data_IF_482191606374
#
_entry.id   IF_482191606374
#
_cell.length_a   1.000
_cell.length_b   1.000
_cell.length_c   1.000
_cell.angle_alpha   90.00
_cell.angle_beta   90.00
_cell.angle_gamma   90.00
#
_symmetry.space_group_name_H-M   'P 1'
#
loop_
_entity.id
_entity.type
_entity.pdbx_description
1 polymer ?
#
# COMPACT_ATOMS: atom_id res chain seq x y z
N UNK A 1 -12.15 -20.94 -35.87
CA UNK A 1 -13.10 -20.02 -34.95
C UNK A 1 -11.79 -20.22 -33.43
N UNK A 2 -11.22 -19.26 -33.33
CA UNK A 2 -10.32 -18.76 -32.90
C UNK A 2 -10.88 -18.65 -30.76
N UNK A 3 -10.80 -19.57 -30.23
CA UNK A 3 -11.15 -19.12 -28.52
C UNK A 3 -9.97 -18.63 -28.14
N UNK A 4 -10.27 -17.62 -27.39
CA UNK A 4 -8.96 -16.54 -27.12
C UNK A 4 -9.58 -17.04 -25.66
N UNK A 5 -8.55 -17.55 -24.82
CA UNK A 5 -8.47 -17.87 -23.08
C UNK A 5 -8.19 -16.56 -22.58
N UNK A 6 -8.50 -16.20 -21.79
CA UNK A 6 -8.63 -14.67 -21.09
C UNK A 6 -8.16 -15.54 -19.78
N UNK A 7 -6.80 -15.23 -19.35
CA UNK A 7 -6.20 -15.94 -17.84
C UNK A 7 -6.65 -14.50 -17.18
N UNK A 8 -7.26 -14.54 -16.29
CA UNK A 8 -7.42 -13.88 -15.44
C UNK A 8 -6.44 -13.97 -13.99
N UNK A 9 -6.01 -13.52 -13.97
CA UNK A 9 -4.84 -13.91 -12.48
C UNK A 9 -5.36 -13.05 -11.46
N UNK A 10 -5.40 -13.98 -10.49
CA UNK A 10 -6.11 -13.18 -9.43
C UNK A 10 -4.77 -12.93 -8.16
N UNK A 11 -4.85 -11.53 -7.97
CA UNK A 11 -3.99 -11.36 -6.81
C UNK A 11 -4.22 -11.33 -5.82
N UNK A 12 -3.28 -12.07 -4.65
CA UNK A 12 -3.99 -12.14 -3.00
C UNK A 12 -3.29 -11.43 -2.73
N UNK A 13 -4.36 -10.34 -2.04
CA UNK A 13 -3.60 -9.44 -1.14
C UNK A 13 -3.64 -10.31 0.31
N UNK A 14 -2.46 -10.56 0.70
CA UNK A 14 -2.48 -10.76 2.20
C UNK A 14 -1.86 -10.16 3.38
N UNK A 15 -3.83 -10.02 3.79
CA UNK A 15 -3.08 -9.02 4.74
C UNK A 15 -2.88 -9.48 6.27
N UNK A 16 -1.78 -9.28 6.48
CA UNK A 16 -0.67 -9.93 7.96
C UNK A 16 -1.89 -9.51 9.10
N UNK A 17 -2.03 -10.12 9.87
CA UNK A 17 -2.57 -9.93 11.23
C UNK A 17 -1.87 -9.04 12.18
N UNK A 18 -1.59 -7.94 12.27
CA UNK A 18 -0.96 -7.41 13.39
C UNK A 18 -1.97 -7.13 14.79
N UNK A 19 -0.88 -7.21 15.67
CA UNK A 19 -2.02 -7.31 17.35
C UNK A 19 -3.08 -6.16 17.22
N UNK A 20 -3.36 -5.26 16.56
CA UNK A 20 -4.38 -4.84 16.54
C UNK A 20 -4.70 -4.08 15.08
N UNK A 21 -5.96 -4.67 14.53
CA UNK A 21 -6.63 -4.43 13.61
C UNK A 21 -6.92 -3.07 13.15
N UNK A 22 -5.81 -2.19 12.49
CA UNK A 22 -6.66 -0.57 12.06
C UNK A 22 -7.04 -0.90 10.88
N UNK A 23 -8.23 -0.60 10.98
CA UNK A 23 -9.25 -0.02 9.53
C UNK A 23 -9.06 1.25 9.07
N UNK A 24 -7.72 1.64 9.73
CA UNK A 24 -7.88 3.09 8.61
C UNK A 24 -6.55 2.97 7.86
N UNK A 25 -5.87 1.88 7.41
CA UNK A 25 -5.00 1.66 5.92
C UNK A 25 -4.86 1.11 5.40
N UNK A 26 -5.25 0.90 3.77
CA UNK A 26 -6.00 0.62 2.71
C UNK A 26 -3.96 0.38 1.54
N UNK A 27 -3.72 -0.55 1.38
CA UNK A 27 -2.29 -0.59 0.52
C UNK A 27 -2.74 -1.46 -1.07
N UNK A 28 -2.93 -1.36 -1.98
CA UNK A 28 -3.58 -1.47 -3.21
C UNK A 28 -2.25 -1.23 -4.36
N UNK A 29 -1.99 -2.61 -5.28
CA UNK A 29 -1.52 -2.39 -6.10
C UNK A 29 -2.00 -2.91 -7.15
N UNK A 30 -2.27 -1.74 -8.49
CA UNK A 30 -3.06 -1.99 -9.54
C UNK A 30 -1.65 -2.13 -10.82
N UNK A 31 -1.68 -3.68 -11.71
CA UNK A 31 -0.77 -4.21 -12.60
C UNK A 31 -1.58 -4.03 -13.95
N UNK A 32 -0.63 -3.01 -14.74
CA UNK A 32 -1.23 -2.74 -16.19
C UNK A 32 -0.93 -4.30 -16.60
N UNK A 33 -1.99 -4.92 -17.34
CA UNK A 33 -1.93 -6.24 -18.26
C UNK A 33 -1.19 -5.82 -19.57
N UNK A 34 -0.99 -7.31 -19.87
CA UNK A 34 -0.04 -7.92 -19.79
C UNK A 34 1.49 -6.91 -20.41
N UNK A 35 2.68 -7.49 -20.53
CA UNK A 35 3.67 -7.10 -20.89
C UNK A 35 3.67 -7.00 -22.52
N UNK A 36 3.52 -6.24 -22.94
CA UNK A 36 4.57 -6.17 -24.39
C UNK A 36 5.27 -5.68 -24.22
N UNK A 37 6.84 -6.08 -24.52
CA UNK A 37 8.13 -5.66 -24.23
C UNK A 37 8.14 -4.76 -25.80
N UNK A 38 7.73 -3.38 -25.20
CA UNK A 38 8.28 -1.93 -26.49
C UNK A 38 7.51 -0.96 -25.87
N UNK A 39 6.55 -0.66 -24.82
CA UNK A 39 5.89 0.36 -24.65
C UNK A 39 6.71 1.05 -23.49
N UNK A 40 7.51 2.49 -24.08
CA UNK A 40 8.13 2.95 -23.37
C UNK A 40 7.20 4.49 -23.18
N UNK A 41 7.35 4.13 -21.42
CA UNK A 41 6.14 5.28 -20.32
C UNK A 41 5.44 4.85 -20.09
N UNK A 42 5.20 3.41 -20.04
CA UNK A 42 3.79 3.13 -19.52
C UNK A 42 4.15 2.59 -18.05
N UNK A 43 3.72 2.56 -16.82
CA UNK A 43 3.75 2.05 -15.65
C UNK A 43 3.59 0.50 -15.89
N UNK A 44 4.20 -0.08 -14.85
CA UNK A 44 4.21 -1.38 -14.53
C UNK A 44 2.97 -1.69 -13.43
N UNK A 45 2.84 -0.60 -12.77
CA UNK A 45 1.88 -0.86 -11.95
C UNK A 45 1.30 0.48 -11.11
N UNK A 46 0.63 0.60 -10.13
CA UNK A 46 0.35 1.87 -9.18
C UNK A 46 -0.22 1.53 -8.14
N UNK A 47 0.76 1.94 -7.35
CA UNK A 47 0.74 1.49 -5.20
C UNK A 47 -0.34 2.82 -5.05
N UNK A 48 -0.83 2.56 -4.29
CA UNK A 48 -1.66 3.35 -3.79
C UNK A 48 -1.92 3.08 -1.96
N UNK A 49 -1.02 4.08 -1.25
CA UNK A 49 -0.98 3.70 0.33
C UNK A 49 -2.10 5.02 1.09
N UNK A 50 -3.19 4.34 1.49
CA UNK A 50 -4.51 5.94 1.91
C UNK A 50 -4.35 4.80 3.09
N UNK A 51 -5.06 6.25 3.76
CA UNK A 51 -5.56 6.02 5.45
C UNK A 51 -6.95 7.32 5.75
N UNK A 52 -7.19 7.10 6.80
CA UNK A 52 -8.37 8.05 6.97
C UNK A 52 -8.79 7.95 8.41
N UNK A 53 -9.21 8.88 9.36
CA UNK A 53 -9.51 9.41 10.59
C UNK A 53 -11.33 8.39 10.32
N UNK A 54 -11.43 7.80 11.77
CA UNK A 54 -13.03 7.36 11.49
C UNK A 54 -13.50 8.32 12.38
N UNK A 55 -14.13 9.59 11.60
CA UNK A 55 -14.75 10.51 12.31
C UNK A 55 -15.91 9.91 12.76
N UNK A 56 -16.44 10.02 14.07
CA UNK A 56 -17.42 8.91 14.70
C UNK A 56 -18.62 9.07 13.67
N UNK A 57 -19.08 7.88 12.86
CA UNK A 57 -20.51 7.93 12.72
C UNK A 57 -20.27 6.79 11.39
N UNK A 58 -20.23 5.21 11.69
CA UNK A 58 -21.66 5.06 12.46
C UNK A 58 -21.17 3.23 12.86
N UNK A 59 -21.08 3.44 14.27
CA UNK A 59 -20.80 1.76 14.78
C UNK A 59 -22.51 1.09 14.60
N UNK A 60 -22.15 0.16 13.61
CA UNK A 60 -23.28 -0.62 13.10
C UNK A 60 -22.83 -1.17 14.09
N UNK A 61 -23.29 -1.74 15.39
CA UNK A 61 -23.50 -2.37 16.57
C UNK A 61 -23.58 -3.81 16.44
N UNK A 62 -23.09 -4.77 15.62
CA UNK A 62 -23.39 -6.12 15.82
C UNK A 62 -21.91 -6.51 17.12
N UNK A 63 -22.68 -6.75 18.15
CA UNK A 63 -22.40 -7.22 19.42
C UNK A 63 -21.91 -8.65 19.38
N UNK A 64 -20.41 -8.81 19.09
CA UNK A 64 -19.57 -9.92 19.79
C UNK A 64 -18.02 -9.62 19.83
N UNK A 65 -17.39 -9.35 20.40
CA UNK A 65 -16.13 -9.79 21.00
C UNK A 65 -15.30 -8.56 20.89
N UNK A 66 -14.90 -8.26 22.19
CA UNK A 66 -13.54 -8.20 22.96
C UNK A 66 -11.88 -7.53 21.92
N UNK A 67 -12.01 -7.41 20.77
CA UNK A 67 -11.06 -6.42 20.14
C UNK A 67 -11.30 -4.47 19.93
N UNK A 68 -10.32 -4.10 20.61
CA UNK A 68 -10.44 -3.08 20.89
C UNK A 68 -9.50 -2.51 19.36
N UNK A 69 -10.92 -1.89 18.74
CA UNK A 69 -10.54 -1.23 17.39
C UNK A 69 -10.09 0.51 17.83
N UNK A 70 -8.37 0.40 17.81
CA UNK A 70 -7.82 1.52 17.70
C UNK A 70 -8.19 2.18 16.55
N UNK A 71 -8.70 3.59 16.48
CA UNK A 71 -8.90 4.23 15.34
C UNK A 71 -7.82 5.53 15.51
N UNK A 72 -7.88 6.16 14.35
CA UNK A 72 -6.43 7.55 14.28
C UNK A 72 -7.79 8.50 14.45
N UNK A 73 -7.98 9.24 16.06
CA UNK A 73 -8.48 10.82 16.06
C UNK A 73 -7.94 11.96 14.97
N UNK A 74 -6.34 11.70 14.63
CA UNK A 74 -5.51 12.46 14.21
C UNK A 74 -4.48 11.85 13.18
N UNK A 75 -3.84 12.25 12.28
CA UNK A 75 -3.35 11.65 10.92
C UNK A 75 -1.76 12.71 11.33
N UNK A 76 -1.25 12.46 11.40
CA UNK A 76 0.04 13.17 11.74
C UNK A 76 1.27 12.94 10.62
N UNK A 77 1.65 11.76 9.88
CA UNK A 77 2.32 11.48 9.35
C UNK A 77 2.31 10.12 8.29
N UNK A 78 2.53 10.09 6.79
CA UNK A 78 2.41 8.02 6.51
C UNK A 78 3.96 8.66 5.82
N UNK A 79 4.40 7.07 5.73
CA UNK A 79 5.54 6.94 5.13
C UNK A 79 5.75 5.79 4.30
N UNK A 80 5.81 5.52 3.24
CA UNK A 80 5.81 4.64 2.26
C UNK A 80 7.54 3.87 1.81
N UNK A 81 7.48 2.51 2.37
CA UNK A 81 9.01 1.97 2.32
C UNK A 81 8.95 0.94 1.05
N UNK A 82 10.05 0.82 0.23
CA UNK A 82 10.51 -0.52 -0.50
C UNK A 82 11.29 -1.81 -0.37
N UNK A 83 11.29 -2.47 -0.62
CA UNK A 83 12.31 -3.61 -0.22
C UNK A 83 12.46 -4.38 -1.89
N UNK A 84 13.52 -4.26 -2.11
CA UNK A 84 13.72 -4.85 -3.71
C UNK A 84 13.26 -6.66 -3.66
N UNK A 85 12.54 -7.07 -5.01
CA UNK A 85 13.21 -8.57 -4.98
C UNK A 85 14.61 -8.99 -4.73
N UNK A 86 15.22 -10.31 -4.35
CA UNK A 86 16.49 -10.39 -4.06
C UNK A 86 17.13 -10.18 -2.51
N UNK A 87 15.82 -9.58 -1.84
CA UNK A 87 16.37 -9.06 -0.44
C UNK A 87 17.24 -7.85 -0.24
N UNK A 88 17.50 -7.19 0.79
CA UNK A 88 18.21 -6.02 0.54
C UNK A 88 17.80 -4.83 1.77
N UNK A 89 18.13 -3.99 1.95
CA UNK A 89 17.80 -2.52 2.99
C UNK A 89 16.68 -2.02 2.22
N UNK A 90 15.59 -2.08 3.49
CA UNK A 90 14.39 -1.09 3.15
C UNK A 90 14.58 -0.10 3.60
N UNK A 91 14.08 0.94 2.08
CA UNK A 91 14.73 2.42 1.18
C UNK A 91 12.92 3.29 0.97
N UNK A 92 12.96 4.30 1.98
CA UNK A 92 12.45 5.26 1.83
C UNK A 92 11.29 5.84 0.82
N UNK A 93 10.60 5.19 -0.07
CA UNK A 93 9.99 6.21 -1.20
C UNK A 93 8.89 7.49 -1.13
N UNK A 94 9.16 7.59 0.10
CA UNK A 94 8.15 9.06 0.44
C UNK A 94 7.49 9.61 1.33
N UNK A 95 7.43 10.65 2.19
CA UNK A 95 6.71 10.63 3.39
C UNK A 95 6.15 11.87 3.04
N UNK A 96 4.52 11.90 4.16
CA UNK A 96 4.14 13.47 3.88
C UNK A 96 3.94 13.40 5.71
N UNK A 97 4.02 14.57 5.87
CA UNK A 97 3.59 14.93 7.34
C UNK A 97 3.17 16.01 7.98
N UNK A 98 2.58 16.55 8.77
CA UNK A 98 1.62 18.10 9.10
C UNK A 98 2.79 18.70 8.99
N UNK A 99 3.89 18.57 8.83
CA UNK A 99 5.35 19.70 8.63
C UNK A 99 5.15 20.23 7.20
N UNK A 100 5.23 18.38 6.13
CA UNK A 100 5.22 18.03 4.77
C UNK A 100 4.29 18.06 4.09
N UNK A 101 2.86 18.47 4.46
CA UNK A 101 1.60 17.91 3.72
C UNK A 101 1.47 17.50 2.62
N UNK A 102 2.70 17.98 1.39
CA UNK A 102 1.98 17.29 0.05
C UNK A 102 3.64 17.24 -0.66
N UNK A 103 3.46 15.98 -1.33
CA UNK A 103 4.82 15.28 -1.67
C UNK A 103 4.29 15.43 -3.13
N UNK A 104 5.25 15.57 -4.11
CA UNK A 104 5.21 15.23 -5.66
C UNK A 104 6.71 15.55 -5.96
N UNK A 105 7.05 14.08 -6.74
CA UNK A 105 8.52 13.72 -7.00
C UNK A 105 8.87 12.90 -8.29
N UNK A 106 9.15 12.48 -8.98
CA UNK A 106 9.77 11.67 -9.58
C UNK A 106 11.49 11.05 -9.85
N UNK A 107 11.91 10.39 -9.21
CA UNK A 107 13.17 9.90 -9.12
C UNK A 107 13.05 8.17 -9.30
N UNK A 108 14.34 7.46 -9.74
CA UNK A 108 14.44 6.27 -9.70
C UNK A 108 13.16 5.53 -10.73
N UNK A 109 12.77 6.03 -11.55
CA UNK A 109 11.74 5.01 -12.09
C UNK A 109 10.60 5.19 -10.62
N UNK A 110 10.18 6.25 -10.61
CA UNK A 110 9.01 6.45 -9.22
C UNK A 110 8.54 7.62 -9.93
N UNK A 111 7.00 7.72 -10.16
CA UNK A 111 6.59 9.06 -9.88
C UNK A 111 5.83 8.83 -8.39
N UNK A 112 5.93 9.78 -7.25
CA UNK A 112 5.26 10.01 -6.47
C UNK A 112 4.51 11.12 -6.02
N UNK A 113 3.14 10.86 -6.09
CA UNK A 113 2.47 11.99 -5.57
C UNK A 113 1.62 11.34 -3.87
N UNK A 114 2.04 12.60 -2.92
CA UNK A 114 1.43 12.65 -1.60
C UNK A 114 0.54 13.61 -0.85
N UNK A 115 -0.39 13.18 -0.28
CA UNK A 115 -1.13 14.43 0.22
C UNK A 115 -1.22 14.12 1.64
N UNK A 116 -1.07 15.08 2.76
CA UNK A 116 -1.53 14.83 4.11
C UNK A 116 -3.29 16.21 4.29
N UNK A 117 -3.79 15.81 4.53
CA UNK A 117 -5.35 16.89 4.90
C UNK A 117 -5.82 16.16 6.16
N UNK A 118 -6.91 17.14 6.42
CA UNK A 118 -7.63 16.64 8.17
C UNK A 118 -8.57 15.30 7.01
N UNK A 119 -7.96 14.42 8.37
CA UNK A 119 -8.71 13.46 8.53
C UNK A 119 -8.36 12.58 7.40
N UNK A 120 -6.95 12.65 6.47
CA UNK A 120 -6.89 11.92 5.35
C UNK A 120 -5.36 11.70 5.27
N UNK A 121 -4.93 10.57 4.63
CA UNK A 121 -3.43 10.43 3.97
C UNK A 121 -3.28 9.65 2.89
N UNK A 122 -2.85 10.30 1.87
CA UNK A 122 -2.36 9.08 0.45
C UNK A 122 -1.24 9.38 0.45
N UNK A 123 -0.23 8.35 -0.22
CA UNK A 123 0.90 8.53 -1.14
C UNK A 123 0.26 7.15 -2.19
N UNK A 124 0.45 7.76 -3.64
CA UNK A 124 0.51 7.05 -4.73
C UNK A 124 1.38 7.09 -5.34
N UNK A 125 1.93 5.93 -5.64
CA UNK A 125 3.37 5.65 -6.45
C UNK A 125 3.34 5.21 -7.79
N UNK A 126 3.49 5.28 -8.65
CA UNK A 126 3.96 5.07 -10.35
C UNK A 126 5.08 4.56 -10.87
N UNK A 127 4.76 3.08 -10.91
CA UNK A 127 6.07 2.39 -10.55
C UNK A 127 6.73 1.85 -12.14
N UNK A 128 7.40 2.31 -12.63
CA UNK A 128 7.79 2.33 -14.22
C UNK A 128 9.07 1.58 -14.87
N UNK A 129 9.68 0.81 -13.58
CA UNK A 129 10.57 -0.16 -13.84
C UNK A 129 10.01 -1.95 -13.47
N UNK A 130 10.13 -2.80 -13.59
CA UNK A 130 9.68 -4.01 -13.97
C UNK A 130 10.39 -4.45 -12.84
N UNK A 131 11.51 -4.64 -12.23
CA UNK A 131 12.03 -4.32 -10.89
C UNK A 131 11.22 -4.11 -9.51
N UNK A 132 10.70 -3.05 -10.03
CA UNK A 132 9.97 -2.25 -8.61
C UNK A 132 8.31 -2.91 -8.56
N UNK A 133 7.71 -3.17 -9.77
CA UNK A 133 6.58 -4.00 -9.56
C UNK A 133 7.03 -5.29 -8.77
N UNK A 134 7.91 -6.09 -8.82
CA UNK A 134 8.05 -7.37 -8.36
C UNK A 134 8.39 -7.05 -6.44
N UNK A 135 8.54 -5.79 -6.21
CA UNK A 135 8.78 -5.30 -4.93
C UNK A 135 8.03 -5.53 -3.62
N UNK A 136 8.33 -5.45 -2.80
CA UNK A 136 7.59 -5.63 -1.45
C UNK A 136 7.56 -4.02 -0.91
N UNK A 137 6.73 -3.75 -0.81
CA UNK A 137 6.01 -2.15 0.17
C UNK A 137 5.46 -2.80 1.20
N UNK A 138 5.51 -1.61 2.10
CA UNK A 138 5.38 -1.65 3.59
C UNK A 138 5.17 0.29 3.86
N UNK A 139 3.55 0.40 4.03
CA UNK A 139 3.26 1.41 4.19
C UNK A 139 2.97 1.89 5.56
N UNK A 140 3.26 3.26 6.48
CA UNK A 140 3.42 3.14 7.89
C UNK A 140 2.44 4.56 7.86
N UNK A 141 1.68 4.33 9.00
CA UNK A 141 0.87 5.56 9.40
C UNK A 141 1.09 5.84 11.01
N UNK A 142 1.39 7.14 10.98
CA UNK A 142 1.43 7.59 12.65
C UNK A 142 0.38 8.60 12.86
N UNK A 143 -0.39 8.93 13.51
CA UNK A 143 -0.86 9.67 14.57
C UNK A 143 -1.44 9.72 15.81
N UNK A 144 -2.55 10.09 16.67
CA UNK A 144 -3.45 9.97 17.67
C UNK A 144 -4.14 9.07 17.85
N UNK A 145 -4.84 8.33 18.64
CA UNK A 145 -5.93 8.00 19.53
C UNK A 145 -6.59 9.29 19.96
N UNK A 146 -8.01 9.28 20.55
CA UNK A 146 -8.62 9.92 21.09
C UNK A 146 -8.50 10.02 22.19
N UNK A 147 -7.61 9.56 22.67
CA UNK A 147 -6.79 9.94 24.23
C UNK A 147 -5.68 10.68 23.85
N UNK A 148 -5.14 11.33 22.76
CA UNK A 148 -4.00 11.69 22.27
C UNK A 148 -2.71 11.10 22.50
N UNK A 149 -3.15 9.82 22.53
CA UNK A 149 -1.79 8.34 22.26
C UNK A 149 -1.37 8.51 20.77
N UNK A 150 0.05 7.92 20.84
CA UNK A 150 0.71 8.01 20.22
C UNK A 150 -0.05 6.66 19.44
N UNK A 151 -0.40 6.57 18.16
CA UNK A 151 -0.80 5.34 17.34
C UNK A 151 0.26 4.99 15.68
N UNK A 152 0.47 3.92 15.90
CA UNK A 152 1.30 3.46 14.44
C UNK A 152 0.86 2.57 13.81
N UNK A 153 0.05 2.28 12.71
CA UNK A 153 -0.47 1.18 11.67
C UNK A 153 0.71 1.23 10.80
N UNK A 154 0.55 -0.14 10.51
CA UNK A 154 1.32 -0.60 9.54
C UNK A 154 1.07 -1.84 8.45
N UNK A 155 0.68 -1.71 7.27
CA UNK A 155 0.27 -2.52 6.28
C UNK A 155 1.53 -2.65 5.08
N UNK A 156 1.62 -3.92 4.56
CA UNK A 156 2.59 -4.51 3.89
C UNK A 156 1.80 -5.13 2.76
N UNK A 157 2.40 -4.97 1.66
CA UNK A 157 2.37 -5.40 0.61
C UNK A 157 3.28 -6.43 -0.44
N UNK A 158 3.39 -7.71 -0.73
CA UNK A 158 4.13 -8.42 -0.89
C UNK A 158 3.50 -8.97 -2.25
N UNK A 159 4.05 -8.67 -3.83
CA UNK A 159 3.51 -9.56 -4.90
C UNK A 159 4.26 -10.77 -4.46
N UNK A 160 3.19 -12.21 -4.72
CA UNK A 160 3.53 -13.26 -5.02
C UNK A 160 4.78 -13.49 -6.37
N UNK A 161 5.91 -14.03 -6.24
CA UNK A 161 6.86 -14.25 -7.47
C UNK A 161 5.75 -15.12 -7.62
N UNK A 162 5.59 -15.48 -9.02
CA UNK A 162 5.71 -16.55 -9.69
C UNK A 162 6.09 -17.78 -9.19
N UNK A 163 5.61 -18.52 -7.95
CA UNK A 163 6.65 -19.44 -8.26
C UNK A 163 5.82 -20.63 -8.82
N UNK A 164 6.45 -20.48 -10.29
CA UNK A 164 6.30 -21.79 -11.13
C UNK A 164 7.74 -22.36 -10.78
N UNK A 165 7.78 -23.31 -10.08
CA UNK A 165 8.66 -24.57 -10.36
C UNK A 165 7.33 -25.67 -10.60
N UNK A 166 7.66 -26.02 -12.16
CA UNK A 166 8.52 -26.87 -12.50
C UNK A 166 8.25 -28.34 -11.65
N UNK A 167 7.40 -29.41 -11.77
CA UNK A 167 7.77 -30.47 -11.51
C UNK A 167 7.13 -31.00 -12.73
N UNK A 168 7.87 -31.52 -13.54
CA UNK A 168 8.85 -32.88 -14.66
C UNK A 168 9.21 -33.72 -14.12
N UNK A 169 8.54 -34.78 -13.21
CA UNK A 169 8.92 -36.00 -12.82
C UNK A 169 7.12 -37.31 -12.99
#
# INVERSE_FOLDING_TARGET
MITVSLYQHNIKVTKFPSIARYECLDLTLETNTPFLPDVTGRSCGVLTCAGKTIDGVTSVSDENQNEANVSFSRIEAMEVFRRKPGGGSRVSVGSVSTQHPRLSRVANGLKITGLLEAGKVSIRVELFKQEDCKSRFTCVVRGLDSQAKNLVSITKLAQQADTQTANLG
#
